data_IF_750855652072
#
_entry.id   IF_750855652072
#
_cell.length_a   1.000
_cell.length_b   1.000
_cell.length_c   1.000
_cell.angle_alpha   90.00
_cell.angle_beta   90.00
_cell.angle_gamma   90.00
#
_symmetry.space_group_name_H-M   'P 1'
#
loop_
_entity.id
_entity.type
_entity.pdbx_description
1 polymer ?
#
# COMPACT_ATOMS: atom_id res chain seq x y z
N UNK A 1 9.97 11.33 8.80
CA UNK A 1 9.91 11.73 7.10
C UNK A 1 10.80 10.35 6.74
N UNK A 2 11.47 9.84 6.93
CA UNK A 2 12.22 8.12 6.60
C UNK A 2 11.04 7.19 6.07
N UNK A 3 10.12 7.37 7.07
CA UNK A 3 9.16 5.85 6.32
C UNK A 3 8.30 6.35 5.03
N UNK A 4 8.40 7.86 4.38
CA UNK A 4 7.83 7.66 3.11
C UNK A 4 8.73 7.77 1.98
N UNK A 5 9.96 7.04 2.16
CA UNK A 5 11.31 6.73 1.02
C UNK A 5 11.11 5.74 0.98
N UNK A 6 10.85 4.87 1.91
CA UNK A 6 11.51 3.42 2.38
C UNK A 6 10.32 2.51 0.97
N UNK A 7 11.71 1.77 0.05
CA UNK A 7 11.23 1.39 -1.09
C UNK A 7 9.81 -0.13 -0.73
N UNK A 8 10.21 -0.74 0.85
CA UNK A 8 9.26 -1.65 1.02
C UNK A 8 8.41 -1.59 1.64
N UNK A 9 6.93 -2.19 1.58
CA UNK A 9 6.19 -1.57 2.04
C UNK A 9 5.81 -1.66 3.68
N UNK A 10 7.15 -2.68 4.48
CA UNK A 10 7.10 -3.35 5.49
C UNK A 10 8.75 -2.45 6.00
N UNK A 11 8.51 -2.21 7.66
CA UNK A 11 9.68 -1.33 8.13
C UNK A 11 10.91 -3.16 7.39
N UNK A 12 12.32 -2.46 7.26
CA UNK A 12 12.88 -3.59 6.96
C UNK A 12 13.88 -3.98 8.61
N UNK A 13 13.85 -5.64 8.51
CA UNK A 13 14.27 -5.87 9.44
C UNK A 13 15.34 -5.55 10.65
N UNK A 14 16.37 -4.59 10.24
CA UNK A 14 16.98 -3.46 11.12
C UNK A 14 16.11 -2.67 11.70
N UNK A 15 15.30 -2.00 10.94
CA UNK A 15 14.76 -1.06 11.45
C UNK A 15 13.57 -1.65 13.24
N UNK A 16 13.26 -2.82 12.07
CA UNK A 16 12.49 -3.38 13.00
C UNK A 16 12.66 -3.84 14.39
N UNK A 17 14.33 -4.31 14.37
CA UNK A 17 14.75 -4.30 15.55
C UNK A 17 15.35 -3.14 16.10
N UNK A 18 15.51 -1.97 16.01
CA UNK A 18 15.71 -0.51 16.32
C UNK A 18 14.11 -0.50 17.48
N UNK A 19 13.28 -0.77 16.58
CA UNK A 19 12.01 -0.27 17.10
C UNK A 19 11.71 -1.25 18.74
N UNK A 20 12.12 -2.52 18.29
CA UNK A 20 11.73 -3.39 19.12
C UNK A 20 12.68 -3.02 20.31
N UNK A 21 14.19 -2.61 20.46
CA UNK A 21 14.54 -2.17 21.44
C UNK A 21 14.92 -0.94 21.94
N UNK A 22 14.09 -0.07 21.35
CA UNK A 22 13.60 1.51 21.48
C UNK A 22 12.71 1.19 22.70
N UNK A 23 11.82 0.27 22.18
CA UNK A 23 10.13 0.28 23.01
C UNK A 23 10.57 -0.70 24.34
N UNK A 24 11.59 -1.69 24.10
CA UNK A 24 12.18 -2.50 25.46
C UNK A 24 12.74 -1.55 26.53
N UNK A 25 13.33 -0.42 26.31
CA UNK A 25 14.07 0.59 27.27
C UNK A 25 12.74 0.84 28.03
N UNK A 26 11.38 1.29 27.16
CA UNK A 26 10.04 1.46 28.61
C UNK A 26 10.08 0.41 29.65
N UNK A 27 10.28 -0.73 29.29
CA UNK A 27 10.29 -2.11 30.13
C UNK A 27 11.15 -2.32 31.12
N UNK A 28 12.10 -1.27 31.43
CA UNK A 28 13.36 -2.03 31.70
C UNK A 28 12.91 -1.90 33.29
N UNK A 29 12.01 -1.50 33.87
CA UNK A 29 11.60 -1.81 35.32
C UNK A 29 11.07 -3.43 35.58
N UNK A 30 10.84 -4.30 34.37
CA UNK A 30 10.13 -5.19 34.54
C UNK A 30 11.51 -6.16 34.68
N UNK A 31 11.06 -6.84 36.16
CA UNK A 31 12.69 -7.10 36.76
C UNK A 31 13.48 -8.60 35.79
N UNK A 32 12.14 -9.62 34.65
CA UNK A 32 12.65 -10.58 33.67
C UNK A 32 12.32 -10.36 32.24
N UNK A 33 13.59 -10.78 31.99
CA UNK A 33 13.69 -10.57 30.45
C UNK A 33 12.58 -11.02 29.35
N UNK A 34 12.13 -12.11 30.05
CA UNK A 34 11.25 -12.73 29.42
C UNK A 34 10.13 -12.21 29.38
N UNK A 35 9.42 -11.07 30.60
CA UNK A 35 8.22 -10.83 30.60
C UNK A 35 8.41 -9.38 29.93
N UNK A 36 9.67 -8.77 29.95
CA UNK A 36 9.61 -7.60 29.20
C UNK A 36 9.86 -7.91 27.08
N UNK A 37 9.76 -9.51 27.04
CA UNK A 37 9.73 -9.10 25.37
C UNK A 37 8.57 -9.64 25.23
N UNK A 38 7.92 -10.34 26.37
CA UNK A 38 6.56 -10.76 26.36
C UNK A 38 5.91 -8.93 26.17
N UNK A 39 6.23 -7.76 26.90
CA UNK A 39 5.49 -6.74 26.98
C UNK A 39 5.94 -5.95 25.71
N UNK A 40 6.81 -6.04 25.30
CA UNK A 40 6.74 -5.39 23.77
C UNK A 40 6.15 -5.67 22.59
N UNK A 41 6.06 -7.26 22.61
CA UNK A 41 5.17 -7.88 21.84
C UNK A 41 3.72 -7.79 22.09
N UNK A 42 3.04 -6.89 23.07
CA UNK A 42 1.63 -6.58 23.26
C UNK A 42 1.48 -5.28 23.35
N UNK A 43 3.14 -4.57 23.08
CA UNK A 43 2.91 -3.14 23.32
C UNK A 43 1.98 -2.24 21.49
N UNK A 44 1.04 -1.15 21.90
CA UNK A 44 0.40 -0.61 21.13
C UNK A 44 1.37 -0.34 19.98
N UNK A 45 2.91 0.58 20.21
CA UNK A 45 3.67 1.07 19.21
C UNK A 45 3.93 -0.16 18.59
N UNK A 46 4.38 -1.46 18.84
CA UNK A 46 4.86 -2.08 18.09
C UNK A 46 4.13 -2.76 16.85
N UNK A 47 2.47 -3.03 17.63
CA UNK A 47 1.72 -3.64 16.53
C UNK A 47 0.88 -2.61 16.43
N UNK A 48 1.54 -1.03 15.63
CA UNK A 48 0.67 -0.24 14.95
C UNK A 48 0.77 -0.57 13.84
N UNK A 49 -0.44 -0.47 12.91
CA UNK A 49 -0.62 -0.82 11.35
C UNK A 49 0.42 0.21 10.57
N UNK A 50 1.15 -0.77 10.16
CA UNK A 50 2.31 -0.23 9.00
C UNK A 50 1.51 0.08 7.96
N UNK A 51 1.08 1.95 7.95
CA UNK A 51 0.52 2.27 6.62
C UNK A 51 1.79 3.24 5.50
N UNK A 52 1.68 2.70 4.33
CA UNK A 52 2.60 3.03 3.50
C UNK A 52 1.57 4.05 2.33
N UNK A 53 2.59 4.95 1.88
CA UNK A 53 1.64 6.28 1.49
C UNK A 53 2.18 5.93 -0.24
N UNK A 54 1.20 5.83 -1.24
CA UNK A 54 1.06 5.12 -2.67
C UNK A 54 0.81 5.77 -3.44
N UNK A 55 1.76 6.80 -4.52
CA UNK A 55 0.74 7.49 -5.12
C UNK A 55 0.28 6.97 -6.55
N UNK A 56 0.65 5.66 -6.77
CA UNK A 56 -0.90 5.05 -7.44
C UNK A 56 -0.43 3.10 -7.39
N UNK A 57 -1.42 2.69 -7.41
CA UNK A 57 -1.84 0.93 -7.09
C UNK A 57 -2.03 0.45 -8.58
N UNK A 58 -1.78 -1.09 -8.56
CA UNK A 58 -1.67 -1.56 -9.96
C UNK A 58 -3.72 -2.18 -9.45
N UNK A 59 -3.98 -2.02 -10.68
CA UNK A 59 -5.69 -3.00 -10.33
C UNK A 59 -5.74 -4.38 -9.58
N UNK A 60 -4.97 -5.23 -9.44
CA UNK A 60 -4.78 -5.85 -8.77
C UNK A 60 -5.00 -5.80 -7.57
N UNK A 61 -4.03 -4.61 -7.20
CA UNK A 61 -4.12 -4.43 -5.26
C UNK A 61 -5.06 -2.89 -5.35
N UNK A 62 -6.05 -2.42 -6.30
CA UNK A 62 -7.34 -1.69 -6.35
C UNK A 62 -8.37 -2.61 -5.62
N UNK A 63 -8.54 -4.12 -6.22
CA UNK A 63 -9.43 -4.59 -6.11
C UNK A 63 -10.17 -4.51 -4.38
N UNK A 64 -11.49 -4.67 -3.96
CA UNK A 64 -12.00 -4.38 -3.05
C UNK A 64 -11.86 -2.81 -2.65
N UNK A 65 -11.49 -2.19 -2.90
CA UNK A 65 -10.76 -0.33 -2.78
C UNK A 65 -12.22 0.25 -3.53
N UNK A 66 -12.93 1.56 -3.15
CA UNK A 66 -13.69 2.38 -3.87
C UNK A 66 -13.16 4.00 -3.34
N UNK A 67 -13.31 4.54 -4.73
CA UNK A 67 -12.55 5.94 -4.34
C UNK A 67 -13.75 7.17 -5.45
N UNK A 68 -14.31 8.12 -4.95
CA UNK A 68 -14.32 9.16 -5.43
C UNK A 68 -14.11 9.73 -6.70
N UNK A 69 -13.11 9.60 -6.88
CA UNK A 69 -12.21 10.31 -7.90
C UNK A 69 -10.80 8.65 -8.49
N UNK A 70 -10.88 8.40 -9.61
CA UNK A 70 -9.62 7.33 -10.02
C UNK A 70 -9.29 8.03 -11.08
N UNK A 71 -7.67 7.82 -11.41
CA UNK A 71 -7.42 8.18 -12.56
C UNK A 71 -6.61 6.75 -12.92
N UNK A 72 -7.01 6.71 -14.34
CA UNK A 72 -6.48 5.15 -15.17
C UNK A 72 -5.42 5.29 -16.27
N UNK A 73 -4.33 4.64 -15.76
CA UNK A 73 -2.89 4.61 -17.05
C UNK A 73 -3.19 3.24 -17.33
N UNK A 74 -2.78 3.28 -18.59
CA UNK A 74 -2.84 1.93 -19.39
C UNK A 74 -1.51 1.00 -19.31
N UNK A 75 -0.65 2.19 -18.33
CA UNK A 75 1.05 1.24 -18.23
C UNK A 75 1.47 0.58 -19.37
N UNK A 76 1.55 -0.64 -18.86
CA UNK A 76 2.54 -2.14 -19.66
C UNK A 76 1.83 -2.43 -20.42
N UNK A 77 0.23 -2.21 -20.92
CA UNK A 77 -0.17 -3.11 -21.77
C UNK A 77 0.58 -2.07 -22.42
N UNK A 78 0.33 -3.20 -23.69
CA UNK A 78 0.14 -3.12 -25.45
C UNK A 78 -0.67 -2.18 -25.78
N UNK A 79 -0.84 -1.31 -26.42
CA UNK A 79 -1.54 -0.19 -26.69
C UNK A 79 -1.98 -0.14 -28.15
N UNK A 80 -1.54 -1.35 -28.72
CA UNK A 80 -1.96 -1.74 -30.38
C UNK A 80 -3.24 -2.87 -30.19
N UNK A 81 -3.17 -3.86 -29.11
CA UNK A 81 -3.70 -5.08 -29.21
C UNK A 81 -4.46 -5.44 -27.69
N UNK A 82 -6.15 -4.99 -27.81
CA UNK A 82 -7.11 -5.27 -26.93
C UNK A 82 -7.45 -6.38 -26.51
N UNK A 83 -6.58 -7.07 -25.86
CA UNK A 83 -6.90 -8.39 -25.24
C UNK A 83 -8.12 -8.66 -24.31
N UNK A 84 -8.66 -10.00 -24.11
CA UNK A 84 -9.44 -9.81 -23.00
C UNK A 84 -9.49 -9.32 -21.81
N UNK A 85 -8.14 -9.90 -21.24
CA UNK A 85 -7.40 -9.49 -20.07
C UNK A 85 -7.26 -8.24 -19.63
N UNK A 86 -7.20 -7.42 -20.80
CA UNK A 86 -6.54 -6.05 -20.95
C UNK A 86 -8.13 -5.14 -20.53
N UNK A 87 -9.41 -5.97 -20.82
CA UNK A 87 -11.10 -5.59 -20.82
C UNK A 87 -10.84 -6.07 -19.28
N UNK A 88 -10.69 -6.74 -19.02
CA UNK A 88 -11.36 -7.21 -17.52
C UNK A 88 -10.75 -6.41 -16.35
N UNK A 89 -9.47 -6.11 -16.83
CA UNK A 89 -8.41 -5.13 -15.52
C UNK A 89 -8.85 -3.58 -16.08
N UNK A 90 -9.35 -3.78 -17.16
CA UNK A 90 -9.94 -2.13 -17.21
C UNK A 90 -11.10 -1.87 -16.89
N UNK A 91 -12.27 -3.06 -17.12
CA UNK A 91 -13.59 -2.82 -16.51
C UNK A 91 -13.16 -2.79 -14.27
N UNK A 92 -12.33 -3.67 -13.99
CA UNK A 92 -12.17 -3.46 -12.66
C UNK A 92 -11.67 -2.09 -12.52
N UNK A 93 -10.99 -1.41 -12.99
CA UNK A 93 -10.33 -0.17 -12.74
C UNK A 93 -11.37 0.93 -12.97
N UNK A 94 -12.31 0.70 -13.72
CA UNK A 94 -13.42 1.75 -14.04
C UNK A 94 -14.59 1.26 -12.66
N UNK A 95 -14.65 0.34 -12.32
CA UNK A 95 -15.57 -0.15 -11.16
C UNK A 95 -15.10 0.61 -10.08
N UNK A 96 -13.62 0.90 -9.94
CA UNK A 96 -13.37 1.47 -7.94
C UNK A 96 -13.63 2.79 -8.12
N UNK A 97 -14.34 3.16 -9.41
CA UNK A 97 -14.96 5.05 -9.42
C UNK A 97 -16.35 4.93 -8.55
N UNK A 98 -16.74 5.74 -7.44
CA UNK A 98 -17.83 5.74 -7.37
C UNK A 98 -18.60 7.36 -7.74
N UNK A 99 -17.70 7.66 -8.79
CA UNK A 99 -17.90 9.58 -8.88
C UNK A 99 -17.66 9.79 -10.16
N UNK A 100 -15.78 10.33 -10.38
CA UNK A 100 -15.61 9.59 -11.72
C UNK A 100 -13.82 9.30 -12.18
N UNK A 101 -13.87 8.69 -13.24
CA UNK A 101 -12.99 8.63 -13.52
C UNK A 101 -12.00 9.27 -14.87
N UNK A 102 -10.60 9.81 -14.83
CA UNK A 102 -9.93 10.11 -15.70
C UNK A 102 -8.96 9.36 -16.21
N UNK A 103 -9.57 9.24 -17.60
CA UNK A 103 -8.64 7.99 -19.20
C UNK A 103 -7.03 9.11 -19.25
N UNK A 104 -5.94 8.83 -18.55
CA UNK A 104 -4.60 9.30 -18.91
C UNK A 104 -4.09 8.48 -19.43
N UNK A 105 -3.04 9.37 -20.54
CA UNK A 105 -2.35 9.00 -21.43
C UNK A 105 -3.38 7.87 -22.90
N UNK A 106 -4.29 7.82 -22.99
CA UNK A 106 -5.44 7.27 -23.68
C UNK A 106 -5.01 7.88 -24.96
N UNK A 107 -5.57 7.76 -26.27
CA UNK A 107 -5.71 8.31 -27.43
C UNK A 107 -6.94 8.58 -27.58
N UNK A 108 -7.43 9.83 -28.56
CA UNK A 108 -8.48 10.68 -28.66
C UNK A 108 -9.36 8.95 -29.43
N UNK A 109 -9.08 8.35 -30.01
CA UNK A 109 -10.36 7.18 -30.50
C UNK A 109 -11.13 6.75 -29.15
N UNK A 110 -10.55 6.61 -28.03
CA UNK A 110 -11.23 6.45 -26.68
C UNK A 110 -12.11 7.43 -26.16
N UNK A 111 -12.37 8.78 -26.89
CA UNK A 111 -13.12 9.51 -26.15
C UNK A 111 -14.13 10.47 -27.46
N UNK A 112 -14.93 9.55 -28.26
CA UNK A 112 -15.32 9.92 -29.13
C UNK A 112 -16.80 10.35 -29.00
#
# INVERSE_FOLDING_TARGET
MDVLHLDSPSLPADRNKELFYGILEDYQHIKTKRKQYAAVREDRYFNALQIKFAYAVTCHKAQGGQWERVFIDQGMFNRNEISLDYLRWFYTALTRSTGKVYLVNFSDNFFI
#
